data_IF_835893969077
#
_entry.id   IF_835893969077
#
_cell.length_a   1.000
_cell.length_b   1.000
_cell.length_c   1.000
_cell.angle_alpha   90.00
_cell.angle_beta   90.00
_cell.angle_gamma   90.00
#
_symmetry.space_group_name_H-M   'P 1'
#
loop_
_entity.id
_entity.type
_entity.pdbx_description
1 polymer ?
#
# COMPACT_ATOMS: atom_id res chain seq x y z
N UNK A 1 -13.40 -18.69 4.12
CA UNK A 1 -12.94 -17.81 4.93
C UNK A 1 -13.15 -15.95 4.07
N UNK A 2 -13.97 -15.80 4.71
CA UNK A 2 -14.67 -13.74 4.45
C UNK A 2 -13.27 -13.27 4.14
N UNK A 3 -12.97 -12.49 3.23
CA UNK A 3 -12.69 -10.95 2.88
C UNK A 3 -13.10 -10.01 3.14
N UNK A 4 -12.31 -8.97 3.87
CA UNK A 4 -12.44 -7.41 4.11
C UNK A 4 -11.72 -6.34 3.39
N UNK A 5 -12.37 -5.34 3.35
CA UNK A 5 -11.69 -4.39 2.74
C UNK A 5 -11.25 -3.46 4.05
N UNK A 6 -10.16 -2.60 4.31
CA UNK A 6 -9.79 -1.68 5.52
C UNK A 6 -10.32 -0.26 4.70
N UNK A 7 -11.42 0.34 4.55
CA UNK A 7 -11.56 1.40 3.97
C UNK A 7 -12.71 1.30 3.35
N UNK A 8 -13.42 2.32 2.86
CA UNK A 8 -14.66 2.51 1.52
C UNK A 8 -14.56 3.49 0.68
N UNK A 9 -13.11 4.19 0.63
CA UNK A 9 -13.20 5.59 -0.69
C UNK A 9 -12.67 4.57 -1.99
N UNK A 10 -12.28 5.27 -2.97
CA UNK A 10 -12.06 5.02 -4.10
C UNK A 10 -11.39 4.38 -4.42
N UNK A 11 -9.94 4.10 -3.27
CA UNK A 11 -8.94 3.06 -3.42
C UNK A 11 -9.39 1.47 -3.13
N UNK A 12 -10.71 2.00 -1.93
CA UNK A 12 -11.48 0.56 -1.51
C UNK A 12 -12.02 -0.20 -2.72
N UNK A 13 -12.71 0.88 -3.51
CA UNK A 13 -13.45 -0.03 -4.56
C UNK A 13 -13.06 -0.19 -5.69
N UNK A 14 -11.33 0.55 -5.89
CA UNK A 14 -10.27 -0.39 -7.02
C UNK A 14 -9.77 -1.60 -6.76
N UNK A 15 -9.81 -2.10 -5.52
CA UNK A 15 -9.64 -3.10 -5.18
C UNK A 15 -10.05 -4.30 -5.55
N UNK A 16 -11.31 -3.37 -4.30
CA UNK A 16 -12.95 -4.54 -5.09
C UNK A 16 -13.30 -5.43 -5.98
N UNK A 17 -12.77 -4.22 -7.16
CA UNK A 17 -13.23 -4.47 -8.60
C UNK A 17 -12.00 -5.08 -9.52
N UNK A 18 -10.66 -4.97 -8.52
CA UNK A 18 -9.89 -5.21 -9.37
C UNK A 18 -8.64 -6.45 -8.47
N UNK A 19 -9.27 -7.09 -7.33
CA UNK A 19 -8.89 -8.03 -6.77
C UNK A 19 -10.00 -8.85 -6.16
N UNK A 20 -11.14 -8.45 -5.87
CA UNK A 20 -12.21 -9.18 -5.07
C UNK A 20 -13.04 -9.89 -6.13
N UNK A 21 -13.56 -9.54 -6.97
CA UNK A 21 -14.21 -9.72 -8.44
C UNK A 21 -13.28 -10.62 -8.98
N UNK A 22 -12.52 -10.30 -9.82
CA UNK A 22 -11.84 -11.20 -10.70
C UNK A 22 -11.05 -12.39 -9.57
N UNK A 23 -10.93 -12.52 -9.22
CA UNK A 23 -10.29 -13.63 -8.26
C UNK A 23 -11.37 -14.43 -7.47
N UNK A 24 -12.79 -14.39 -7.13
CA UNK A 24 -13.83 -15.16 -6.51
C UNK A 24 -13.89 -14.83 -5.24
N UNK A 25 -12.84 -13.93 -4.29
CA UNK A 25 -12.65 -13.72 -3.05
C UNK A 25 -14.54 -13.82 -2.43
N UNK A 26 -14.61 -14.46 -1.48
CA UNK A 26 -15.65 -14.42 -0.59
C UNK A 26 -15.70 -13.02 0.06
N UNK A 27 -16.27 -12.17 -0.66
CA UNK A 27 -16.48 -10.61 0.02
C UNK A 27 -17.49 -10.59 1.20
N UNK A 28 -16.33 -10.20 2.57
CA UNK A 28 -17.57 -9.57 3.84
C UNK A 28 -18.03 -8.42 4.12
N UNK A 29 -17.50 -6.97 3.26
CA UNK A 29 -17.87 -6.19 3.51
C UNK A 29 -16.62 -5.04 3.37
N UNK A 30 -16.95 -3.95 3.81
CA UNK A 30 -15.54 -2.39 3.49
C UNK A 30 -15.79 -2.51 5.23
N UNK A 31 -14.76 -2.38 6.25
CA UNK A 31 -14.50 -1.81 7.66
C UNK A 31 -14.16 -0.08 7.00
N UNK A 32 -14.69 0.42 8.53
CA UNK A 32 -14.20 2.13 8.21
C UNK A 32 -13.72 2.04 10.03
N UNK A 33 -13.59 2.79 10.18
CA UNK A 33 -13.22 3.17 12.00
C UNK A 33 -13.97 4.43 12.41
N UNK A 34 -14.57 4.48 13.52
CA UNK A 34 -15.20 5.48 14.38
C UNK A 34 -14.95 5.20 14.99
N UNK A 35 -14.30 6.67 15.90
CA UNK A 35 -14.08 6.46 17.49
C UNK A 35 -13.40 5.61 18.20
N UNK A 36 -12.33 4.98 17.29
CA UNK A 36 -11.72 3.76 17.75
C UNK A 36 -12.64 2.54 17.67
N UNK A 37 -13.44 2.38 17.26
CA UNK A 37 -14.40 1.37 16.38
C UNK A 37 -14.78 1.22 16.02
N UNK A 38 -14.56 -0.36 15.30
CA UNK A 38 -14.93 -0.76 13.52
C UNK A 38 -16.19 -1.12 13.58
N UNK A 39 -16.82 -0.80 12.52
CA UNK A 39 -17.50 -1.07 11.26
C UNK A 39 -17.72 -1.53 10.42
N UNK A 40 -18.96 -2.34 10.08
CA UNK A 40 -18.89 -3.20 8.50
C UNK A 40 -20.13 -2.46 7.60
N UNK A 41 -19.59 -2.25 6.75
CA UNK A 41 -20.07 -1.94 5.47
C UNK A 41 -20.31 -2.46 4.54
N UNK A 42 -21.70 -3.44 4.52
CA UNK A 42 -22.12 -4.50 3.73
C UNK A 42 -23.63 -4.14 2.99
N UNK A 43 -24.10 -5.03 2.11
CA UNK A 43 -25.45 -4.97 1.65
C UNK A 43 -27.04 -4.72 3.08
N UNK A 44 -26.48 -5.16 3.97
CA UNK A 44 -27.41 -4.66 5.19
C UNK A 44 -27.59 -3.63 5.99
N UNK A 45 -26.29 -2.55 5.63
CA UNK A 45 -26.15 -1.10 6.07
C UNK A 45 -24.94 -1.14 6.49
N UNK A 46 -24.72 -0.49 7.90
CA UNK A 46 -23.80 -0.04 8.53
C UNK A 46 -24.12 -0.35 9.78
N UNK A 47 -23.19 -1.83 10.19
CA UNK A 47 -23.10 -2.44 11.73
C UNK A 47 -21.91 -2.38 12.56
N UNK A 48 -22.07 -2.55 13.94
CA UNK A 48 -20.35 -3.08 14.48
C UNK A 48 -19.89 -3.97 13.79
N UNK A 49 -18.70 -3.82 13.81
CA UNK A 49 -17.78 -4.90 13.43
C UNK A 49 -17.39 -6.39 14.42
N UNK A 50 -17.92 -7.15 14.32
CA UNK A 50 -17.64 -8.43 15.12
C UNK A 50 -16.13 -9.37 14.42
N UNK A 51 -15.24 -9.38 15.22
CA UNK A 51 -14.21 -9.55 14.85
C UNK A 51 -13.85 -11.05 14.72
N UNK A 52 -14.09 -11.97 13.44
CA UNK A 52 -14.01 -13.05 13.12
C UNK A 52 -12.77 -13.65 13.43
N UNK A 53 -12.30 -15.01 14.12
CA UNK A 53 -11.21 -15.65 14.00
C UNK A 53 -10.76 -16.19 12.59
N UNK A 54 -11.71 -16.11 11.64
CA UNK A 54 -11.42 -16.92 10.64
C UNK A 54 -11.43 -15.68 9.21
N UNK A 55 -10.90 -14.59 9.32
CA UNK A 55 -10.91 -13.10 8.16
C UNK A 55 -9.45 -13.08 7.79
N UNK A 56 -9.85 -12.01 6.22
CA UNK A 56 -8.61 -12.00 5.68
C UNK A 56 -9.06 -10.29 5.52
N UNK A 57 -7.96 -8.89 5.60
CA UNK A 57 -8.05 -8.01 5.84
C UNK A 57 -7.09 -7.15 4.11
N UNK A 58 -7.50 -6.47 3.76
CA UNK A 58 -6.73 -5.96 2.30
C UNK A 58 -6.93 -4.34 3.14
N UNK A 59 -5.82 -4.22 2.85
CA UNK A 59 -5.78 -2.38 2.87
C UNK A 59 -6.06 -1.40 1.62
N UNK A 60 -7.21 -0.83 2.17
CA UNK A 60 -8.04 -0.36 0.92
C UNK A 60 -8.06 1.00 1.16
N UNK A 61 -7.03 1.52 1.67
CA UNK A 61 -7.12 3.35 1.67
C UNK A 61 -5.91 3.69 1.34
N UNK A 62 -5.68 4.79 0.61
CA UNK A 62 -4.52 5.31 0.35
C UNK A 62 -4.64 6.68 1.06
N UNK A 63 -4.91 6.56 2.43
CA UNK A 63 -4.93 8.04 3.36
C UNK A 63 -4.55 7.58 4.16
N UNK A 64 -3.00 8.08 4.36
CA UNK A 64 -1.57 7.98 5.59
C UNK A 64 -2.22 7.65 6.68
N UNK A 65 -2.99 8.76 7.54
CA UNK A 65 -3.28 8.50 8.94
C UNK A 65 -4.66 7.26 8.75
N UNK A 66 -5.24 7.12 7.83
CA UNK A 66 -6.50 6.00 8.04
C UNK A 66 -5.42 4.29 7.90
N UNK A 67 -5.06 4.50 7.31
CA UNK A 67 -3.92 3.24 6.87
C UNK A 67 -3.43 3.19 8.52
N UNK A 68 -2.59 4.02 8.78
CA UNK A 68 -1.76 4.09 10.44
C UNK A 68 -3.10 3.80 11.28
N UNK A 69 -4.09 4.21 11.65
CA UNK A 69 -5.03 3.93 12.17
C UNK A 69 -5.67 2.23 12.53
N UNK A 70 -5.52 2.02 11.18
CA UNK A 70 -5.89 0.76 10.65
C UNK A 70 -5.28 -0.52 10.92
N UNK A 71 -3.90 0.02 10.39
CA UNK A 71 -2.69 -0.89 11.04
C UNK A 71 -2.52 -1.22 12.76
N UNK A 72 -2.71 0.12 13.38
CA UNK A 72 -2.79 0.46 14.66
C UNK A 72 -3.65 -1.37 15.51
N UNK A 73 -5.01 -0.44 15.01
CA UNK A 73 -6.14 -1.58 15.39
C UNK A 73 -6.01 -2.91 15.13
N UNK A 74 -6.14 -3.16 14.12
CA UNK A 74 -6.16 -4.96 13.43
C UNK A 74 -4.82 -5.31 13.99
N UNK A 75 -3.64 -5.07 13.42
CA UNK A 75 -2.60 -5.77 13.99
C UNK A 75 -2.46 -6.08 15.76
N UNK A 76 -3.27 -4.90 16.28
CA UNK A 76 -3.02 -5.49 17.53
C UNK A 76 -4.52 -7.03 18.33
N UNK A 77 -5.38 -6.57 17.10
CA UNK A 77 -6.04 -8.07 17.48
C UNK A 77 -5.77 -8.99 16.76
N UNK A 78 -4.89 -9.44 16.08
CA UNK A 78 -4.34 -10.09 14.57
C UNK A 78 -3.22 -10.60 14.85
N UNK A 79 -1.99 -10.09 15.79
CA UNK A 79 -0.77 -9.80 15.95
C UNK A 79 -0.04 -10.71 15.47
N UNK A 80 -0.51 -12.61 15.54
CA UNK A 80 0.42 -13.52 15.55
C UNK A 80 0.14 -14.48 13.81
N UNK A 81 -0.68 -13.34 12.97
CA UNK A 81 -1.28 -14.41 11.98
C UNK A 81 -1.09 -13.61 10.65
N UNK A 82 0.08 -13.98 10.03
CA UNK A 82 0.14 -13.27 9.06
C UNK A 82 -1.06 -13.79 7.84
N UNK A 83 -1.59 -15.11 7.91
CA UNK A 83 -3.12 -15.39 7.05
C UNK A 83 -3.97 -14.35 6.85
N UNK A 84 -4.37 -13.54 7.76
CA UNK A 84 -4.99 -12.60 8.02
C UNK A 84 -4.88 -11.46 6.99
N UNK A 85 -3.49 -10.82 6.94
CA UNK A 85 -3.22 -10.04 5.56
C UNK A 85 -2.28 -10.59 4.72
N UNK A 86 -3.01 -11.06 3.87
CA UNK A 86 -2.29 -11.97 1.86
C UNK A 86 -1.88 -10.42 1.56
N UNK A 87 -1.02 -10.68 0.88
CA UNK A 87 -0.64 -10.14 -0.40
C UNK A 87 -1.70 -10.21 -1.61
N UNK A 88 -2.10 -9.44 -1.73
CA UNK A 88 -3.17 -9.35 -2.90
C UNK A 88 -2.85 -8.53 -4.35
N UNK A 89 -2.43 -9.44 -5.33
CA UNK A 89 -1.99 -9.32 -6.76
C UNK A 89 -2.93 -9.62 -7.73
N UNK A 90 -3.56 -8.04 -8.46
CA UNK A 90 -4.55 -8.57 -9.87
C UNK A 90 -3.95 -9.12 -10.56
N UNK A 91 -4.60 -9.81 -11.42
CA UNK A 91 -4.24 -11.04 -12.53
C UNK A 91 -3.26 -10.48 -13.81
N UNK A 92 -3.30 -9.17 -13.81
CA UNK A 92 -2.16 -8.40 -14.98
C UNK A 92 -1.13 -7.54 -14.46
N UNK A 93 -1.02 -7.95 -13.45
CA UNK A 93 0.62 -7.99 -12.48
C UNK A 93 1.63 -8.80 -12.40
N UNK A 94 3.05 -8.07 -12.78
CA UNK A 94 3.72 -8.85 -12.65
C UNK A 94 4.87 -8.80 -11.36
N UNK A 95 4.94 -9.86 -11.11
CA UNK A 95 6.15 -9.99 -9.50
C UNK A 95 6.79 -10.74 -9.95
N UNK A 96 8.18 -10.81 -10.12
CA UNK A 96 9.02 -12.11 -10.57
C UNK A 96 9.06 -12.48 -9.26
N UNK A 97 9.85 -13.57 -9.82
CA UNK A 97 9.05 -15.07 -8.48
C UNK A 97 10.45 -14.79 -7.42
N UNK A 98 11.50 -14.35 -8.18
CA UNK A 98 13.07 -13.67 -6.85
C UNK A 98 12.70 -12.82 -6.37
N UNK A 99 11.46 -11.82 -6.55
CA UNK A 99 11.52 -11.00 -5.38
C UNK A 99 10.97 -11.30 -4.29
N UNK A 100 11.60 -10.71 -3.07
CA UNK A 100 11.01 -10.75 -1.72
C UNK A 100 10.03 -9.80 -1.40
N UNK A 101 8.57 -10.65 -0.77
CA UNK A 101 7.82 -9.68 -0.36
C UNK A 101 7.46 -10.13 1.10
N UNK A 102 7.08 -9.13 1.82
CA UNK A 102 6.33 -9.10 3.33
C UNK A 102 4.78 -9.56 2.88
N UNK A 103 3.80 -8.73 4.24
CA UNK A 103 2.71 -9.17 4.15
C UNK A 103 2.05 -7.84 3.83
N UNK A 104 0.74 -8.19 3.79
CA UNK A 104 -0.10 -6.74 3.41
C UNK A 104 -0.73 -6.53 1.94
N UNK A 105 0.04 -6.74 1.10
CA UNK A 105 0.75 -5.38 0.46
C UNK A 105 -0.24 -5.71 -0.62
N UNK A 106 -0.77 -4.75 -1.83
CA UNK A 106 -1.71 -4.44 -2.41
C UNK A 106 -0.63 -4.31 -4.07
N UNK A 107 -1.05 -4.74 -5.02
CA UNK A 107 -0.65 -4.81 -6.48
C UNK A 107 -2.00 -4.77 -7.12
N UNK A 108 -2.37 -3.67 -7.93
CA UNK A 108 -3.31 -3.25 -8.74
C UNK A 108 -3.18 -3.42 -10.19
N UNK A 109 -3.77 -3.46 -10.78
CA UNK A 109 -3.61 -3.97 -12.39
C UNK A 109 -2.34 -3.26 -12.87
N UNK A 110 -1.25 -4.03 -13.87
CA UNK A 110 -0.22 -3.79 -14.45
C UNK A 110 0.90 -3.74 -13.58
N UNK A 111 0.94 -3.35 -12.34
CA UNK A 111 1.72 -2.98 -11.91
C UNK A 111 2.82 -3.93 -11.57
N UNK A 112 4.70 -3.90 -11.03
CA UNK A 112 5.16 -4.24 -11.54
C UNK A 112 6.47 -4.60 -10.51
N UNK A 113 6.75 -5.58 -10.19
CA UNK A 113 7.52 -5.47 -9.22
C UNK A 113 9.29 -6.62 -9.67
N UNK A 114 10.24 -6.08 -9.99
CA UNK A 114 11.16 -7.09 -10.80
C UNK A 114 12.42 -7.74 -9.77
N UNK A 115 13.13 -8.90 -10.63
CA UNK A 115 13.64 -9.38 -9.39
C UNK A 115 14.63 -8.87 -8.77
N UNK A 116 15.11 -9.59 -7.68
CA UNK A 116 16.05 -9.04 -6.42
C UNK A 116 15.44 -8.04 -5.92
N UNK A 117 14.30 -7.38 -6.17
CA UNK A 117 13.76 -6.16 -5.08
C UNK A 117 13.56 -7.17 -3.89
N UNK A 118 13.32 -6.51 -2.88
CA UNK A 118 12.94 -6.74 -1.37
C UNK A 118 11.79 -5.66 -1.10
N UNK A 119 10.59 -6.28 -0.61
CA UNK A 119 9.69 -5.21 -0.58
C UNK A 119 8.88 -5.56 1.04
N UNK A 120 9.15 -4.69 1.72
CA UNK A 120 8.08 -4.68 3.48
C UNK A 120 6.67 -4.96 3.40
N UNK A 121 6.19 -4.58 4.30
CA UNK A 121 5.14 -4.83 4.89
C UNK A 121 3.75 -3.60 4.12
N UNK A 122 2.94 -4.13 4.22
CA UNK A 122 1.09 -2.75 4.13
C UNK A 122 1.97 -2.54 2.79
N UNK A 123 2.39 -2.37 2.03
CA UNK A 123 2.79 -1.51 0.86
C UNK A 123 1.39 -1.46 -0.41
N UNK A 124 1.24 -0.38 -0.81
CA UNK A 124 0.41 -0.20 -2.18
C UNK A 124 0.97 0.22 -3.33
N UNK A 125 0.73 -0.55 -4.64
CA UNK A 125 1.21 -0.60 -5.66
C UNK A 125 -0.08 0.10 -6.49
N UNK A 126 -0.38 1.03 -6.88
CA UNK A 126 -1.80 1.42 -7.69
C UNK A 126 -1.36 1.11 -9.60
N UNK A 127 -1.99 0.95 -10.02
CA UNK A 127 -1.86 0.64 -11.30
C UNK A 127 -0.40 1.34 -12.30
N UNK A 128 -0.02 0.37 -12.67
CA UNK A 128 1.21 0.81 -13.54
C UNK A 128 2.13 1.22 -12.44
N UNK A 129 2.45 1.22 -11.09
CA UNK A 129 3.47 1.69 -10.61
C UNK A 129 4.27 0.46 -10.72
N UNK A 130 5.64 0.58 -10.16
CA UNK A 130 6.91 -0.03 -10.32
C UNK A 130 7.84 0.14 -9.72
N UNK A 131 8.54 -1.21 -9.82
CA UNK A 131 9.75 -0.85 -8.73
C UNK A 131 10.85 -1.98 -9.71
N UNK A 132 12.35 -2.03 -9.89
CA UNK A 132 13.00 -2.56 -10.50
C UNK A 132 13.76 -3.16 -9.76
N UNK A 133 14.99 -3.97 -10.03
CA UNK A 133 15.68 -4.53 -9.92
C UNK A 133 16.56 -4.12 -8.60
N UNK A 134 16.72 -4.76 -7.58
CA UNK A 134 18.11 -4.52 -6.32
C UNK A 134 17.32 -3.17 -5.29
N UNK A 135 16.05 -2.96 -6.17
CA UNK A 135 15.21 -2.04 -4.51
C UNK A 135 15.24 -2.64 -3.42
N UNK A 136 15.57 -1.65 -2.07
CA UNK A 136 14.73 -2.69 -1.00
C UNK A 136 14.41 -1.45 -0.54
N UNK A 137 12.42 -1.69 -0.27
CA UNK A 137 11.29 -1.16 0.13
C UNK A 137 10.68 -1.39 0.93
N UNK A 138 10.95 -0.15 2.71
CA UNK A 138 10.28 -0.45 3.90
C UNK A 138 8.59 -0.65 3.88
N UNK A 139 8.26 -0.44 4.81
CA UNK A 139 6.86 -0.66 4.87
C UNK A 139 5.93 0.33 5.18
N UNK A 140 4.38 0.08 4.35
CA UNK A 140 3.59 1.06 4.21
C UNK A 140 3.61 2.31 3.46
N UNK A 141 4.27 2.22 2.22
CA UNK A 141 4.48 2.96 1.40
C UNK A 141 3.82 2.53 0.16
N UNK A 142 3.25 4.22 -0.80
CA UNK A 142 1.80 4.63 -1.74
C UNK A 142 2.57 4.99 -2.18
N UNK A 143 2.69 3.77 -3.66
CA UNK A 143 3.37 4.31 -5.14
C UNK A 143 1.87 4.60 -6.03
N UNK A 144 1.43 5.61 -6.14
CA UNK A 144 0.13 6.31 -7.25
C UNK A 144 0.39 6.10 -8.22
N UNK A 145 -0.16 5.82 -9.42
CA UNK A 145 -0.10 5.18 -10.76
C UNK A 145 0.83 6.01 -11.57
N UNK A 146 1.17 5.00 -12.48
CA UNK A 146 2.34 5.29 -12.78
C UNK A 146 3.93 5.97 -12.48
N UNK A 147 3.85 5.19 -10.78
CA UNK A 147 5.41 5.85 -9.93
C UNK A 147 6.01 4.55 -10.40
N UNK A 148 7.28 5.39 -10.53
CA UNK A 148 8.26 4.27 -10.86
C UNK A 148 9.70 4.21 -9.72
N UNK A 149 10.15 3.24 -9.22
CA UNK A 149 11.47 3.31 -8.66
C UNK A 149 12.82 2.54 -9.15
N UNK A 150 13.47 3.13 -9.72
CA UNK A 150 14.19 2.54 -10.06
C UNK A 150 15.70 1.71 -9.77
N UNK A 151 16.45 0.99 -9.99
CA UNK A 151 17.35 0.08 -9.66
C UNK A 151 18.33 0.45 -8.78
N UNK A 152 18.62 -0.40 -7.20
CA UNK A 152 19.15 0.20 -6.28
C UNK A 152 18.81 1.30 -5.23
N UNK A 153 17.78 1.81 -5.62
CA UNK A 153 17.01 2.21 -4.41
C UNK A 153 17.06 1.69 -3.10
N UNK A 154 17.14 2.96 -1.98
CA UNK A 154 16.90 2.47 -1.11
C UNK A 154 15.33 3.19 -0.34
N UNK A 155 14.23 2.59 -0.21
CA UNK A 155 13.02 3.33 0.71
C UNK A 155 12.77 2.88 1.78
N UNK A 156 12.44 4.17 2.89
CA UNK A 156 12.25 3.52 3.72
C UNK A 156 10.47 3.50 4.23
N UNK A 157 10.16 4.03 5.32
CA UNK A 157 8.87 3.39 5.44
C UNK A 157 8.26 4.86 5.20
N UNK A 158 6.43 4.74 5.31
CA UNK A 158 5.00 5.59 4.96
C UNK A 158 5.62 6.50 3.72
N UNK A 159 6.45 6.37 2.51
CA UNK A 159 6.78 7.80 2.01
C UNK A 159 4.87 6.98 0.87
N UNK A 160 4.78 8.67 0.13
CA UNK A 160 4.01 8.89 -0.38
C UNK A 160 4.48 9.23 -1.93
N UNK A 161 4.43 8.35 -2.91
CA UNK A 161 5.09 8.86 -4.66
C UNK A 161 3.62 9.63 -4.88
N UNK A 162 3.23 10.13 -5.99
CA UNK A 162 2.75 11.50 -6.43
C UNK A 162 2.70 10.20 -7.58
N UNK A 163 1.20 10.84 -8.22
CA UNK A 163 1.48 10.13 -9.82
C UNK A 163 2.20 10.51 -10.76
N UNK A 164 2.59 9.74 -11.44
CA UNK A 164 3.72 9.91 -12.47
C UNK A 164 5.36 10.15 -11.84
N UNK A 165 5.27 10.14 -10.34
CA UNK A 165 6.40 10.39 -9.47
C UNK A 165 7.39 9.57 -10.00
N UNK A 166 8.86 9.55 -10.31
CA UNK A 166 10.04 8.61 -10.98
C UNK A 166 11.03 8.93 -10.14
N UNK A 167 12.04 7.81 -9.77
CA UNK A 167 13.15 8.52 -8.55
C UNK A 167 14.21 7.51 -9.34
N UNK A 168 15.24 8.17 -9.38
CA UNK A 168 16.00 7.36 -10.33
C UNK A 168 17.24 6.74 -9.29
N UNK A 169 18.09 5.57 -10.49
CA UNK A 169 18.72 4.67 -9.70
C UNK A 169 19.70 4.74 -8.75
N UNK A 170 19.67 4.47 -7.74
CA UNK A 170 20.97 4.40 -6.60
C UNK A 170 20.34 5.31 -5.34
N UNK A 171 19.49 6.05 -5.71
CA UNK A 171 18.48 7.62 -4.78
C UNK A 171 18.24 6.46 -3.12
N UNK A 172 18.60 6.99 -2.13
CA UNK A 172 18.31 6.96 -0.51
C UNK A 172 17.21 7.76 -0.09
N UNK A 173 16.20 7.04 0.03
CA UNK A 173 14.55 7.83 0.70
C UNK A 173 14.43 7.73 2.25
N UNK A 174 14.30 8.28 2.95
CA UNK A 174 14.13 8.05 4.50
C UNK A 174 12.71 7.68 4.64
N UNK A 175 11.78 8.35 5.82
CA UNK A 175 10.75 7.99 6.18
C UNK A 175 9.95 8.58 5.87
N UNK A 176 8.65 8.78 5.86
CA UNK A 176 7.32 9.54 6.17
C UNK A 176 7.39 10.84 5.21
N UNK A 177 8.22 10.77 3.88
CA UNK A 177 8.19 11.61 2.92
C UNK A 177 6.87 12.00 2.41
N UNK A 178 6.68 12.73 1.09
CA UNK A 178 5.62 13.08 -0.32
C UNK A 178 5.94 13.37 -1.17
N UNK A 179 6.09 13.02 -2.04
CA UNK A 179 6.56 13.33 -3.28
C UNK A 179 5.47 13.77 -4.42
N UNK A 180 5.34 15.25 -4.68
CA UNK A 180 4.10 15.41 -5.49
C UNK A 180 4.25 14.92 -7.18
N UNK A 181 3.27 14.77 -7.92
CA UNK A 181 2.83 14.42 -8.98
C UNK A 181 3.37 14.87 -9.93
N UNK A 182 4.09 13.92 -10.81
CA UNK A 182 4.68 13.72 -12.16
C UNK A 182 6.48 14.47 -11.79
N UNK A 183 6.76 14.41 -10.58
CA UNK A 183 8.28 14.67 -10.43
C UNK A 183 9.22 13.42 -10.69
N UNK A 184 10.27 13.86 -10.69
CA UNK A 184 11.48 13.13 -10.38
C UNK A 184 13.20 13.51 -9.62
N UNK A 185 12.95 12.49 -9.33
CA UNK A 185 13.62 12.68 -7.80
C UNK A 185 15.22 12.09 -8.12
N UNK A 186 16.35 13.03 -8.11
CA UNK A 186 17.99 12.91 -9.04
C UNK A 186 18.54 12.51 -7.56
N UNK A 187 18.08 13.40 -6.50
CA UNK A 187 18.81 13.39 -4.87
C UNK A 187 18.56 12.25 -3.72
N UNK A 188 18.88 12.19 -2.86
CA UNK A 188 18.93 11.38 -1.53
C UNK A 188 17.81 12.81 -0.78
N UNK A 189 16.67 11.67 -0.37
CA UNK A 189 15.99 12.39 0.83
C UNK A 189 15.88 12.16 2.29
N UNK A 190 16.06 12.06 3.06
CA UNK A 190 15.81 12.34 4.85
C UNK A 190 14.23 11.94 4.90
N UNK A 191 14.23 11.98 6.26
CA UNK A 191 12.81 12.12 6.76
C UNK A 191 12.07 12.98 6.87
N UNK A 192 10.76 12.69 6.35
CA UNK A 192 9.56 13.99 6.88
C UNK A 192 9.84 14.82 6.15
N UNK A 193 9.69 14.76 4.62
CA UNK A 193 10.38 15.78 3.58
C UNK A 193 9.12 15.55 2.79
N UNK A 194 9.20 16.89 1.76
CA UNK A 194 8.02 17.15 0.72
C UNK A 194 8.68 17.37 -0.58
N UNK A 195 8.71 16.94 -1.83
CA UNK A 195 9.46 17.05 -2.78
C UNK A 195 8.37 17.66 -3.75
N UNK A 196 8.63 18.99 -4.38
CA UNK A 196 7.82 19.59 -5.26
C UNK A 196 8.24 20.58 -5.92
N UNK A 197 8.60 20.63 -7.58
CA UNK A 197 9.42 21.77 -8.19
C UNK A 197 10.88 20.97 -8.50
N UNK A 198 11.20 20.31 -8.02
CA UNK A 198 12.83 19.90 -8.05
C UNK A 198 13.16 20.35 -6.54
N UNK A 199 12.75 20.84 -5.75
CA UNK A 199 12.49 21.45 -4.43
C UNK A 199 12.48 20.52 -3.23
N UNK A 200 13.15 20.00 -2.26
CA UNK A 200 12.76 19.37 -1.11
C UNK A 200 12.85 20.54 0.31
N UNK A 201 11.62 20.25 0.66
CA UNK A 201 11.65 20.78 1.93
C UNK A 201 11.12 20.06 3.41
N UNK A 202 10.87 20.53 4.27
CA UNK A 202 10.54 19.88 5.60
C UNK A 202 9.73 20.49 5.96
N UNK A 203 8.49 18.78 5.58
CA UNK A 203 6.62 19.07 6.47
C UNK A 203 6.98 19.82 7.94
N UNK A 204 8.04 20.19 8.51
CA UNK A 204 7.06 20.91 9.97
C UNK A 204 8.02 22.14 10.09
N UNK A 205 7.73 22.85 9.02
CA UNK A 205 7.79 24.54 8.52
C UNK A 205 6.42 24.69 7.94
#
# INVERSE_FOLDING_TARGET
MKTYILGNGGFSQEVFAQIIVPHGYDFGGFIILKNDEAFLIDEEGINSFSYPENAKFIMGTGNKRWRRAFLEHFLLKYTHSIKHFPNVIAKSSFIASTAILGIGNVFLEYSLVNGTAEVGDFNNFNCYASIHHDVIMGDNNILSPYSGIMGYCEIGNENFLGVGTHIVPKVQIGNENSLSAGETLFDDMGNRQFFQSGIITDKDR
#
